data_IF_967226259860
#
_entry.id   IF_967226259860
#
_cell.length_a   1.000
_cell.length_b   1.000
_cell.length_c   1.000
_cell.angle_alpha   90.00
_cell.angle_beta   90.00
_cell.angle_gamma   90.00
#
_symmetry.space_group_name_H-M   'P 1'
#
loop_
_entity.id
_entity.type
_entity.pdbx_description
1 polymer ?
#
# COMPACT_ATOMS: atom_id res chain seq x y z
N UNK A 1 32.40 29.76 28.15
CA UNK A 1 31.98 28.83 29.24
C UNK A 1 30.66 29.23 29.66
N UNK A 2 29.37 29.00 28.92
CA UNK A 2 28.06 29.07 29.11
C UNK A 2 27.95 28.44 30.33
N UNK A 3 27.72 29.32 31.89
CA UNK A 3 27.30 28.17 33.34
C UNK A 3 25.98 27.51 32.90
N UNK A 4 26.13 25.94 32.83
CA UNK A 4 25.07 25.07 33.43
C UNK A 4 24.01 25.67 34.21
N UNK A 5 23.11 25.90 33.36
CA UNK A 5 21.81 26.64 34.51
C UNK A 5 20.71 25.43 34.92
N UNK A 6 21.57 24.12 35.85
CA UNK A 6 21.33 23.38 36.41
C UNK A 6 21.31 23.31 37.85
N UNK A 7 20.29 22.55 38.65
CA UNK A 7 20.25 22.38 39.85
C UNK A 7 19.58 20.71 40.49
N UNK A 8 20.84 20.82 41.26
CA UNK A 8 21.01 18.93 41.38
C UNK A 8 20.94 18.79 43.18
N UNK A 9 19.35 18.44 43.75
CA UNK A 9 19.54 17.72 45.07
C UNK A 9 19.53 16.36 45.36
N UNK A 10 20.26 15.78 46.12
CA UNK A 10 19.78 14.64 46.11
C UNK A 10 20.43 13.84 47.55
N UNK A 11 19.87 13.10 48.39
CA UNK A 11 20.80 12.41 49.59
C UNK A 11 21.74 11.43 49.08
N UNK A 12 23.02 11.19 49.07
CA UNK A 12 23.74 10.46 48.74
C UNK A 12 24.58 9.77 49.93
N UNK A 13 24.48 8.55 49.69
CA UNK A 13 24.82 7.43 50.37
C UNK A 13 25.49 5.80 49.79
N UNK A 14 26.98 5.49 50.22
CA UNK A 14 27.41 4.34 49.87
C UNK A 14 28.59 4.34 49.90
N UNK A 15 29.35 3.41 49.14
CA UNK A 15 30.93 3.23 49.07
C UNK A 15 31.06 3.31 47.39
N UNK A 16 32.31 2.29 47.40
CA UNK A 16 33.06 1.99 46.01
C UNK A 16 32.62 1.53 44.87
N UNK A 17 31.89 0.43 45.54
CA UNK A 17 30.88 -0.69 45.09
C UNK A 17 30.12 -0.73 44.83
N UNK A 18 28.81 0.54 45.29
CA UNK A 18 27.72 1.27 45.37
C UNK A 18 27.37 2.44 45.29
N UNK A 19 26.47 3.11 44.95
CA UNK A 19 26.47 4.85 45.18
C UNK A 19 24.80 4.65 45.22
N UNK A 20 23.88 5.11 46.07
CA UNK A 20 22.85 4.89 46.11
C UNK A 20 22.11 6.61 46.40
N UNK A 21 21.58 7.39 45.64
CA UNK A 21 20.89 8.78 45.23
C UNK A 21 19.59 8.37 45.77
N UNK A 22 19.02 9.27 46.76
CA UNK A 22 17.50 9.09 46.92
C UNK A 22 17.04 10.55 46.58
N UNK A 23 16.17 10.27 46.47
CA UNK A 23 15.35 12.34 46.63
C UNK A 23 15.84 13.02 45.83
N UNK A 24 16.42 12.35 44.57
CA UNK A 24 16.94 12.74 43.68
C UNK A 24 15.70 14.31 42.99
N UNK A 25 16.58 15.61 42.67
CA UNK A 25 15.50 16.69 41.99
C UNK A 25 16.58 17.46 41.13
N UNK A 26 16.35 16.82 39.93
CA UNK A 26 17.26 17.24 38.74
C UNK A 26 16.23 18.71 37.99
N UNK A 27 16.70 19.81 37.84
CA UNK A 27 15.87 21.03 37.04
C UNK A 27 17.43 21.46 36.06
N UNK A 28 16.98 21.75 35.17
CA UNK A 28 17.92 22.05 33.77
C UNK A 28 17.12 23.40 32.95
N UNK A 29 17.55 24.47 33.23
CA UNK A 29 16.86 26.00 33.03
C UNK A 29 15.45 26.17 33.47
N UNK A 30 15.23 25.81 35.06
CA UNK A 30 13.74 26.32 35.47
C UNK A 30 13.16 24.48 35.47
N UNK A 31 12.91 23.82 34.32
CA UNK A 31 12.26 22.99 34.03
C UNK A 31 13.02 21.31 34.91
N UNK A 32 12.05 21.07 35.33
CA UNK A 32 12.60 19.67 35.96
C UNK A 32 12.62 18.27 34.87
N UNK A 33 13.65 18.10 34.97
CA UNK A 33 14.15 17.08 34.20
C UNK A 33 14.14 15.36 34.95
N UNK A 34 14.60 15.39 35.75
CA UNK A 34 14.51 14.35 36.72
C UNK A 34 14.26 14.45 37.96
N UNK A 35 12.89 13.30 38.43
CA UNK A 35 12.35 13.21 39.67
C UNK A 35 12.33 11.58 40.40
N UNK A 36 13.19 11.02 41.08
CA UNK A 36 13.48 9.75 41.18
C UNK A 36 14.76 9.38 42.71
N UNK A 37 14.95 8.21 42.38
CA UNK A 37 15.90 7.76 43.08
C UNK A 37 16.98 6.44 42.13
N UNK A 38 17.89 6.42 42.61
CA UNK A 38 19.08 5.66 41.35
C UNK A 38 19.89 5.09 42.28
N UNK A 39 20.25 3.91 42.23
CA UNK A 39 21.05 2.95 42.60
C UNK A 39 21.89 2.67 41.49
N UNK A 40 23.38 2.87 41.54
CA UNK A 40 24.64 2.38 40.60
C UNK A 40 25.46 1.71 41.46
N UNK A 41 25.46 0.49 40.39
CA UNK A 41 26.78 -0.65 41.25
C UNK A 41 27.90 -0.66 40.30
N UNK A 42 29.15 -0.61 40.98
CA UNK A 42 30.30 -0.68 40.43
C UNK A 42 30.77 0.34 39.13
N UNK A 43 30.88 1.39 40.25
CA UNK A 43 31.04 2.81 39.34
C UNK A 43 31.81 3.10 39.03
N UNK A 44 32.91 2.23 39.56
CA UNK A 44 34.53 2.54 39.15
C UNK A 44 35.07 2.07 37.50
N UNK A 45 33.69 0.83 37.33
CA UNK A 45 34.34 -0.50 36.07
C UNK A 45 33.14 -0.03 35.22
N UNK A 46 33.65 0.86 34.22
CA UNK A 46 32.38 1.21 33.43
C UNK A 46 31.81 0.19 32.76
N UNK A 47 32.45 -0.56 32.70
CA UNK A 47 32.01 -2.13 31.60
C UNK A 47 31.06 -3.43 32.63
N UNK A 48 30.98 -2.91 33.77
CA UNK A 48 30.22 -3.79 34.78
C UNK A 48 29.27 -2.64 35.06
N UNK A 49 29.51 -1.07 34.69
CA UNK A 49 28.03 -0.58 35.51
C UNK A 49 26.68 -0.97 35.72
N UNK A 50 25.99 -1.48 36.35
CA UNK A 50 25.05 -1.44 36.41
C UNK A 50 23.98 -0.19 37.41
N UNK A 51 22.74 0.09 36.73
CA UNK A 51 21.92 1.23 36.89
C UNK A 51 20.35 0.50 37.47
N UNK A 52 20.02 0.68 38.43
CA UNK A 52 18.75 0.74 39.38
C UNK A 52 18.58 2.27 39.13
N UNK A 53 16.96 2.64 38.43
CA UNK A 53 16.57 3.65 38.50
C UNK A 53 14.82 3.99 38.83
N UNK A 54 14.22 4.44 39.92
CA UNK A 54 12.82 4.26 39.65
C UNK A 54 12.67 6.10 39.65
N UNK A 55 12.24 5.91 38.13
CA UNK A 55 11.70 7.41 37.63
C UNK A 55 10.05 7.63 38.11
N UNK A 56 10.10 9.22 39.18
CA UNK A 56 8.75 9.43 39.13
C UNK A 56 8.50 10.29 38.20
N UNK A 57 9.76 11.12 37.69
CA UNK A 57 9.29 11.77 36.15
C UNK A 57 11.00 12.02 35.80
N UNK A 58 10.97 11.74 34.95
CA UNK A 58 12.20 12.00 33.93
C UNK A 58 11.36 12.60 32.49
N UNK A 59 12.12 13.68 32.50
CA UNK A 59 11.70 14.28 30.82
C UNK A 59 12.57 14.88 30.10
N UNK A 60 12.64 15.28 28.77
CA UNK A 60 13.45 15.41 27.74
C UNK A 60 12.87 15.08 26.17
N UNK A 61 13.20 17.06 25.46
CA UNK A 61 12.50 17.04 24.39
C UNK A 61 14.15 17.36 23.48
N UNK A 62 13.80 17.79 22.24
CA UNK A 62 14.87 17.84 21.20
C UNK A 62 16.22 18.96 21.90
N UNK A 63 15.73 19.87 22.20
CA UNK A 63 16.29 20.85 23.15
C UNK A 63 17.25 20.45 24.03
N UNK A 64 16.47 19.88 24.76
CA UNK A 64 17.24 19.38 25.75
C UNK A 64 18.01 18.02 25.98
N UNK A 65 17.97 17.21 24.82
CA UNK A 65 18.73 16.34 24.03
C UNK A 65 19.95 16.70 23.61
N UNK A 66 19.43 17.76 22.70
CA UNK A 66 20.69 18.36 21.97
C UNK A 66 21.67 19.31 22.61
N UNK A 67 21.55 19.54 23.87
CA UNK A 67 22.03 20.53 25.05
C UNK A 67 23.01 19.67 25.76
N UNK A 68 22.44 18.90 25.90
CA UNK A 68 23.15 17.34 26.57
C UNK A 68 24.28 16.93 25.88
N UNK A 69 24.10 16.31 24.65
CA UNK A 69 24.94 16.02 23.70
C UNK A 69 25.89 17.10 23.05
N UNK A 70 25.79 18.30 23.33
CA UNK A 70 26.98 19.43 23.02
C UNK A 70 27.52 19.79 24.23
N UNK A 71 27.44 19.16 25.59
CA UNK A 71 27.59 19.66 26.76
C UNK A 71 28.76 17.96 26.95
N UNK A 72 28.79 17.21 26.05
CA UNK A 72 28.98 15.71 26.61
C UNK A 72 29.90 15.48 25.50
N UNK A 73 30.20 16.57 24.74
CA UNK A 73 31.20 17.02 22.87
C UNK A 73 30.34 15.37 22.23
N UNK A 74 29.48 14.71 22.47
CA UNK A 74 29.14 13.64 21.34
C UNK A 74 28.32 14.30 20.15
N UNK A 75 29.23 13.78 19.16
CA UNK A 75 28.74 14.65 17.74
C UNK A 75 28.13 13.75 17.00
N UNK A 76 27.41 14.48 16.27
CA UNK A 76 27.44 12.68 14.98
C UNK A 76 25.57 12.37 15.50
N UNK A 77 25.17 12.38 16.65
CA UNK A 77 24.08 11.64 16.54
C UNK A 77 21.99 12.77 16.56
N UNK A 78 21.68 11.98 16.06
CA UNK A 78 20.59 13.11 15.70
C UNK A 78 19.11 12.04 15.35
N UNK A 79 18.09 12.29 16.78
CA UNK A 79 16.94 11.94 16.38
C UNK A 79 16.25 11.37 15.36
N UNK A 80 15.85 10.41 15.05
CA UNK A 80 15.39 9.91 13.79
C UNK A 80 14.09 10.60 13.57
N UNK A 81 13.45 11.25 12.17
CA UNK A 81 11.92 11.78 12.09
C UNK A 81 11.29 12.23 12.72
N UNK A 82 10.86 10.08 12.94
CA UNK A 82 9.30 9.82 13.56
C UNK A 82 9.56 10.30 15.22
N UNK A 83 10.80 9.95 15.85
CA UNK A 83 11.45 10.84 17.31
C UNK A 83 10.88 11.99 17.54
N UNK A 84 11.42 13.20 16.71
CA UNK A 84 11.57 14.52 16.44
C UNK A 84 9.55 15.00 16.50
N UNK A 85 8.74 14.13 15.78
CA UNK A 85 7.47 14.45 15.88
C UNK A 85 6.88 14.21 17.31
N UNK A 86 7.40 13.60 18.39
CA UNK A 86 7.22 13.63 19.53
C UNK A 86 7.41 14.27 20.20
N UNK A 87 7.90 15.40 20.46
CA UNK A 87 7.92 16.38 20.50
C UNK A 87 8.52 16.65 22.20
N UNK A 88 8.30 15.97 22.71
CA UNK A 88 8.81 15.33 24.23
C UNK A 88 8.50 13.92 24.79
N UNK A 89 9.16 13.55 25.44
CA UNK A 89 9.21 12.68 26.43
C UNK A 89 9.06 12.78 27.73
N UNK A 90 7.88 12.05 28.41
CA UNK A 90 8.03 12.11 29.66
C UNK A 90 7.92 10.17 30.73
N UNK A 91 9.05 10.20 31.17
CA UNK A 91 8.75 8.58 31.56
C UNK A 91 8.56 8.58 32.87
N UNK A 92 7.79 7.50 33.07
CA UNK A 92 7.58 7.32 34.93
C UNK A 92 7.66 5.76 34.65
N UNK A 93 8.83 5.24 35.51
CA UNK A 93 8.51 3.77 35.76
C UNK A 93 10.05 3.84 36.58
N UNK A 94 10.50 2.22 36.43
CA UNK A 94 11.47 1.57 36.58
C UNK A 94 12.44 1.25 35.42
N UNK A 95 13.98 1.21 35.33
CA UNK A 95 14.86 1.24 34.74
C UNK A 95 15.81 0.53 35.22
N UNK A 96 16.15 -1.11 34.76
CA UNK A 96 17.30 -1.40 35.43
C UNK A 96 18.59 -2.35 34.34
N UNK A 97 19.67 -2.24 34.88
CA UNK A 97 20.18 -2.90 33.89
C UNK A 97 21.57 -2.46 33.99
N UNK A 98 22.16 -2.56 32.59
CA UNK A 98 23.31 -1.74 32.11
C UNK A 98 23.03 -1.08 30.75
N UNK A 99 23.63 -0.38 30.00
CA UNK A 99 23.29 0.92 29.30
C UNK A 99 22.83 -0.47 27.97
N UNK A 100 23.88 -1.30 27.67
CA UNK A 100 23.84 -2.79 26.76
C UNK A 100 22.61 -3.44 27.11
N UNK A 101 21.82 -3.51 28.30
CA UNK A 101 20.59 -4.43 28.53
C UNK A 101 20.16 -3.95 29.82
N UNK A 102 19.35 -3.14 29.11
CA UNK A 102 18.40 -2.51 30.09
C UNK A 102 16.56 -2.99 30.22
N UNK A 103 16.54 -3.33 31.35
CA UNK A 103 14.69 -3.32 31.36
C UNK A 103 14.02 -2.31 31.69
N UNK A 104 13.03 -2.02 31.15
CA UNK A 104 12.01 -0.80 30.73
C UNK A 104 11.02 -1.63 31.41
N UNK A 105 10.20 -0.88 32.55
CA UNK A 105 8.80 -0.94 33.00
C UNK A 105 8.56 0.30 33.58
N UNK A 106 7.86 0.61 32.77
CA UNK A 106 6.71 2.09 32.77
C UNK A 106 5.89 2.80 31.49
N UNK A 107 5.98 3.57 31.99
CA UNK A 107 4.78 4.75 30.59
C UNK A 107 6.07 5.87 30.29
N UNK A 108 5.54 5.89 29.22
CA UNK A 108 5.74 7.07 27.77
C UNK A 108 4.64 8.21 27.46
N UNK A 109 5.21 9.02 28.11
CA UNK A 109 4.01 9.72 27.61
C UNK A 109 4.52 11.26 26.61
N UNK A 110 3.66 11.50 25.40
CA UNK A 110 4.33 12.35 24.76
C UNK A 110 3.63 13.15 23.92
N UNK A 111 3.85 14.26 23.34
CA UNK A 111 2.45 15.16 22.99
C UNK A 111 1.22 14.62 21.64
N UNK A 112 1.53 12.65 21.76
CA UNK A 112 1.02 11.87 20.52
C UNK A 112 -0.01 11.30 21.72
N UNK A 113 0.64 10.86 22.83
CA UNK A 113 0.05 10.03 23.55
C UNK A 113 0.60 8.93 24.30
N UNK A 114 0.21 8.39 25.20
CA UNK A 114 1.21 7.55 26.26
C UNK A 114 0.77 5.73 25.44
N UNK A 115 1.66 5.53 25.93
CA UNK A 115 2.30 4.31 25.82
C UNK A 115 3.45 3.47 26.90
N UNK A 116 2.39 2.35 27.25
CA UNK A 116 3.14 1.66 28.29
C UNK A 116 4.22 0.75 27.38
N UNK A 117 5.33 0.59 28.46
CA UNK A 117 6.22 -0.32 28.15
C UNK A 117 6.96 -1.58 29.04
N UNK A 118 6.93 -2.63 29.09
CA UNK A 118 7.37 -3.59 29.63
C UNK A 118 8.62 -4.78 28.76
N UNK A 119 9.70 -4.37 28.74
CA UNK A 119 10.03 -5.18 28.05
C UNK A 119 12.41 -4.68 28.48
N UNK A 120 12.80 -5.67 27.59
CA UNK A 120 13.93 -5.32 27.34
C UNK A 120 14.65 -4.49 26.56
N UNK A 121 15.68 -3.56 26.41
CA UNK A 121 16.10 -2.75 25.30
C UNK A 121 17.36 -2.26 25.24
N UNK A 122 17.97 -2.82 24.17
CA UNK A 122 19.64 -2.92 24.05
C UNK A 122 20.25 -1.56 23.24
N UNK A 123 21.03 -0.76 23.91
CA UNK A 123 21.35 0.06 23.12
C UNK A 123 22.81 -0.44 22.79
N UNK A 124 23.59 -0.42 21.20
CA UNK A 124 24.58 -0.57 20.93
C UNK A 124 25.34 0.89 21.35
N UNK A 125 26.38 0.21 21.97
CA UNK A 125 27.46 1.36 22.56
C UNK A 125 28.37 2.29 21.67
N UNK A 126 27.74 1.92 20.07
CA UNK A 126 28.21 3.24 19.23
C UNK A 126 27.01 4.03 19.25
N UNK A 127 26.03 3.88 19.72
CA UNK A 127 24.40 4.59 20.24
C UNK A 127 23.83 4.63 18.49
N UNK A 128 24.00 3.30 17.30
CA UNK A 128 23.89 3.61 16.25
C UNK A 128 22.56 2.75 16.07
N UNK A 129 22.33 1.95 16.78
CA UNK A 129 21.24 0.85 16.69
C UNK A 129 20.82 0.61 18.19
N UNK A 130 19.59 0.03 18.24
CA UNK A 130 18.88 -0.40 19.25
C UNK A 130 17.73 -1.74 19.39
N UNK A 131 18.15 -2.45 20.13
CA UNK A 131 16.77 -3.79 20.24
C UNK A 131 15.68 -3.67 21.16
N UNK A 132 14.44 -3.65 20.87
CA UNK A 132 13.75 -3.78 21.97
C UNK A 132 12.85 -5.42 22.06
N UNK A 133 12.85 -6.17 23.13
CA UNK A 133 11.84 -6.77 23.14
C UNK A 133 11.39 -7.18 24.32
N UNK A 134 9.72 -6.79 24.20
CA UNK A 134 8.79 -6.39 25.18
C UNK A 134 7.37 -6.69 24.86
N UNK A 135 6.51 -6.00 26.16
CA UNK A 135 5.17 -5.68 25.37
C UNK A 135 5.07 -4.04 25.44
N UNK A 136 4.61 -3.61 24.52
CA UNK A 136 3.97 -2.12 24.26
C UNK A 136 3.04 -2.40 24.24
N UNK A 137 1.68 -1.21 24.70
CA UNK A 137 0.39 -1.10 24.58
C UNK A 137 0.09 0.84 25.06
N UNK A 138 -0.60 0.61 24.27
CA UNK A 138 -1.74 2.51 24.32
C UNK A 138 -3.05 2.05 24.43
N UNK A 139 -3.82 3.20 24.68
CA UNK A 139 -5.36 3.28 24.72
C UNK A 139 -6.00 4.17 23.98
N UNK A 140 -4.40 5.01 23.22
CA UNK A 140 -4.69 5.91 22.53
C UNK A 140 -3.84 6.77 21.51
N UNK A 141 -3.00 6.63 20.73
CA UNK A 141 -1.86 7.39 20.10
C UNK A 141 -2.16 7.56 18.91
N UNK A 142 -1.28 9.25 18.64
CA UNK A 142 -2.24 9.63 17.28
C UNK A 142 -0.72 9.60 16.16
N UNK A 143 -0.68 8.01 15.86
CA UNK A 143 -0.02 7.66 14.84
C UNK A 143 0.51 8.28 13.60
N UNK A 144 -0.56 8.77 13.24
CA UNK A 144 -0.32 9.71 11.45
C UNK A 144 0.36 10.77 11.69
N UNK A 145 0.51 11.54 13.00
CA UNK A 145 1.58 12.83 13.41
C UNK A 145 2.47 11.76 13.19
N UNK A 146 3.21 10.97 13.57
CA UNK A 146 3.88 10.30 14.00
C UNK A 146 5.04 10.54 12.87
N UNK A 147 4.14 9.59 12.22
CA UNK A 147 4.36 9.31 10.51
C UNK A 147 4.00 10.62 9.29
N UNK A 148 3.92 11.60 9.77
CA UNK A 148 3.27 12.64 8.95
C UNK A 148 2.52 12.55 8.05
N UNK A 149 1.52 11.05 8.48
CA UNK A 149 0.36 10.71 7.46
C UNK A 149 -0.94 11.29 7.81
N UNK A 150 -1.81 12.39 7.03
CA UNK A 150 -2.85 12.81 7.02
C UNK A 150 -3.98 11.93 7.15
N UNK A 151 -4.20 10.60 6.79
CA UNK A 151 -4.99 10.11 6.59
C UNK A 151 -5.38 9.17 7.95
N UNK A 152 -3.89 8.80 8.63
CA UNK A 152 -3.90 7.83 9.35
C UNK A 152 -4.25 8.81 10.99
N UNK A 153 -5.21 8.61 11.87
CA UNK A 153 -5.47 9.17 13.02
C UNK A 153 -4.81 7.87 13.93
N UNK A 154 -5.66 8.15 14.92
CA UNK A 154 -5.33 7.48 16.55
C UNK A 154 -5.33 5.65 16.22
N UNK A 155 -4.11 5.54 17.24
CA UNK A 155 -4.35 3.75 17.53
C UNK A 155 -4.37 3.48 18.56
N UNK A 156 -5.15 2.12 19.16
CA UNK A 156 -4.86 1.54 20.24
C UNK A 156 -4.66 0.40 19.99
N UNK A 157 -3.68 -0.08 20.93
CA UNK A 157 -3.20 -1.31 20.93
C UNK A 157 -2.47 -2.43 21.67
N UNK A 158 -2.38 -3.39 21.70
CA UNK A 158 -1.36 -4.76 22.50
C UNK A 158 -0.73 -5.14 21.85
N UNK A 159 0.88 -5.10 22.16
CA UNK A 159 1.71 -6.18 20.99
C UNK A 159 2.89 -6.48 22.11
N UNK A 160 3.27 -7.85 21.56
CA UNK A 160 4.46 -8.32 21.85
C UNK A 160 5.55 -7.99 20.32
N UNK A 161 7.06 -7.73 21.01
CA UNK A 161 7.47 -7.13 19.69
C UNK A 161 9.12 -7.39 20.45
N UNK A 162 9.80 -7.66 18.99
CA UNK A 162 11.11 -8.20 19.22
C UNK A 162 11.36 -7.65 17.99
N UNK A 163 12.48 -6.33 17.96
CA UNK A 163 13.01 -5.93 17.12
C UNK A 163 14.02 -4.67 16.83
N UNK A 164 14.51 -4.45 16.27
CA UNK A 164 15.72 -4.22 16.19
C UNK A 164 15.76 -2.54 15.03
N UNK A 165 16.50 -1.97 15.43
CA UNK A 165 16.47 -0.22 14.19
C UNK A 165 17.83 0.09 14.84
N UNK A 166 18.19 0.28 13.20
CA UNK A 166 20.08 0.95 13.10
C UNK A 166 19.26 2.75 13.34
N UNK A 167 20.32 3.44 12.76
CA UNK A 167 20.36 4.88 12.99
C UNK A 167 19.23 5.45 11.91
N UNK A 168 18.77 4.46 10.60
CA UNK A 168 18.11 4.98 9.81
C UNK A 168 16.91 4.36 9.68
N UNK A 169 16.49 3.06 10.14
CA UNK A 169 15.74 2.22 9.68
C UNK A 169 15.70 1.35 10.79
N UNK A 170 14.14 0.72 10.72
CA UNK A 170 14.04 -0.90 11.03
C UNK A 170 14.50 -1.90 9.97
N UNK A 171 15.63 -2.80 10.54
CA UNK A 171 15.96 -3.83 10.17
C UNK A 171 15.83 -5.27 10.60
N UNK A 172 14.96 -5.67 11.58
CA UNK A 172 14.11 -6.73 11.85
C UNK A 172 13.05 -6.51 12.44
N UNK A 173 11.76 -6.72 12.54
CA UNK A 173 10.47 -6.92 13.43
C UNK A 173 9.57 -7.79 13.24
N UNK A 174 9.91 -8.93 14.58
CA UNK A 174 8.47 -9.68 14.66
C UNK A 174 7.78 -9.26 15.80
N UNK A 175 6.19 -9.10 15.63
CA UNK A 175 5.40 -8.16 16.18
C UNK A 175 4.13 -9.21 16.38
N UNK A 176 3.79 -9.96 17.60
CA UNK A 176 1.89 -10.44 17.91
C UNK A 176 1.44 -9.35 18.38
N UNK A 177 0.26 -8.75 17.86
CA UNK A 177 -0.09 -6.88 18.55
C UNK A 177 -2.05 -7.19 18.05
N UNK A 178 -2.50 -7.30 18.71
CA UNK A 178 -3.93 -6.88 18.83
C UNK A 178 -4.16 -5.43 18.97
N UNK A 179 -4.47 -4.74 17.68
CA UNK A 179 -5.45 -3.17 17.28
C UNK A 179 -6.57 -3.24 17.68
N UNK A 180 -6.83 -2.59 18.78
CA UNK A 180 -8.67 -2.60 19.65
C UNK A 180 -8.84 -1.66 18.00
N UNK A 181 -8.34 -0.53 17.82
CA UNK A 181 -9.09 0.31 16.89
C UNK A 181 -7.59 1.30 16.68
N UNK A 182 -8.30 1.33 14.99
CA UNK A 182 -7.26 2.90 14.49
C UNK A 182 -8.23 3.27 13.28
N UNK A 183 -8.19 4.79 13.57
CA UNK A 183 -8.38 5.48 13.17
C UNK A 183 -7.52 5.80 11.26
N UNK A 184 -8.83 5.45 9.80
CA UNK A 184 -8.20 5.97 8.56
C UNK A 184 -9.06 5.90 7.84
N UNK A 185 -8.76 7.26 7.18
CA UNK A 185 -9.94 7.72 6.06
C UNK A 185 -11.15 8.13 6.05
N UNK A 186 -10.93 8.55 7.98
CA UNK A 186 -12.07 8.69 9.00
C UNK A 186 -13.15 7.93 8.98
N UNK A 187 -12.89 6.49 8.96
CA UNK A 187 -13.40 5.42 9.82
C UNK A 187 -12.61 4.88 10.55
N UNK A 188 -13.03 4.03 11.64
CA UNK A 188 -12.46 3.55 12.55
C UNK A 188 -12.93 2.38 12.74
N UNK A 189 -11.65 1.59 12.35
CA UNK A 189 -11.69 0.24 12.16
C UNK A 189 -11.47 -0.27 13.47
N UNK A 190 -11.91 -1.95 13.97
CA UNK A 190 -11.86 -2.48 15.14
C UNK A 190 -11.22 -4.01 14.98
N UNK A 191 -10.45 -4.66 16.15
CA UNK A 191 -10.21 -5.91 16.02
C UNK A 191 -9.42 -6.45 14.89
N UNK A 192 -8.02 -5.60 14.73
CA UNK A 192 -7.61 -6.36 13.91
C UNK A 192 -6.37 -7.11 14.92
N UNK A 193 -5.71 -7.96 14.05
CA UNK A 193 -4.72 -9.22 14.88
C UNK A 193 -3.85 -9.14 13.60
N UNK A 194 -2.37 -8.84 14.02
CA UNK A 194 -1.35 -8.73 13.14
C UNK A 194 -0.40 -9.95 14.12
N UNK A 195 0.04 -10.76 13.09
CA UNK A 195 1.53 -11.71 13.68
C UNK A 195 2.13 -12.11 12.45
N UNK A 196 3.29 -11.53 12.68
CA UNK A 196 3.96 -11.50 11.33
C UNK A 196 5.73 -11.15 11.79
N UNK A 197 6.47 -11.40 10.80
CA UNK A 197 8.27 -11.13 11.21
C UNK A 197 8.34 -9.94 9.75
N UNK A 198 8.80 -8.92 9.66
CA UNK A 198 9.30 -7.80 9.10
C UNK A 198 10.78 -7.74 8.89
N UNK A 199 11.49 -8.01 7.93
CA UNK A 199 13.10 -7.50 7.74
C UNK A 199 13.09 -6.65 6.60
N UNK A 200 14.13 -5.91 6.39
CA UNK A 200 14.30 -5.15 5.48
C UNK A 200 13.97 -5.44 4.30
N UNK A 201 13.92 -6.73 3.18
CA UNK A 201 13.34 -7.27 1.94
C UNK A 201 12.62 -8.17 2.39
N UNK A 202 11.64 -8.27 3.62
CA UNK A 202 11.05 -9.59 3.88
C UNK A 202 9.68 -9.35 4.71
N UNK A 203 8.46 -9.27 4.37
CA UNK A 203 7.20 -9.57 5.02
C UNK A 203 7.07 -10.64 5.40
N UNK A 204 6.39 -11.54 6.28
CA UNK A 204 5.98 -12.68 6.60
C UNK A 204 4.76 -12.45 7.89
N UNK A 205 3.44 -13.25 7.43
CA UNK A 205 2.99 -13.35 8.35
C UNK A 205 1.22 -13.02 8.02
N UNK A 206 0.32 -12.72 8.82
CA UNK A 206 -0.76 -12.99 9.27
C UNK A 206 -1.38 -11.88 9.62
N UNK A 207 -2.82 -11.29 8.64
CA UNK A 207 -3.29 -10.10 8.93
C UNK A 207 -4.85 -10.13 9.43
N UNK A 208 -5.49 -10.09 10.81
CA UNK A 208 -6.84 -10.69 10.64
C UNK A 208 -8.06 -9.00 10.89
N UNK A 209 -9.20 -8.87 10.49
CA UNK A 209 -9.64 -7.68 10.89
C UNK A 209 -11.23 -8.46 11.05
N UNK A 210 -11.63 -7.73 11.99
CA UNK A 210 -13.14 -8.70 12.52
C UNK A 210 -13.91 -7.54 13.01
N UNK A 211 -14.44 -6.31 11.93
CA UNK A 211 -15.38 -5.34 11.82
C UNK A 211 -16.27 -5.57 11.04
N UNK A 212 -17.07 -4.56 11.80
CA UNK A 212 -18.81 -4.67 11.29
C UNK A 212 -19.00 -4.32 9.56
N UNK A 213 -17.71 -3.86 9.53
CA UNK A 213 -17.76 -3.48 7.38
C UNK A 213 -16.73 -4.10 6.70
N UNK A 214 -15.84 -4.57 7.43
CA UNK A 214 -15.00 -5.84 7.09
C UNK A 214 -14.22 -6.91 7.50
N UNK A 215 -14.42 -7.73 7.03
CA UNK A 215 -13.72 -9.20 7.54
C UNK A 215 -12.83 -9.93 6.61
N UNK A 216 -11.44 -9.44 7.11
CA UNK A 216 -10.36 -9.92 6.51
C UNK A 216 -9.33 -10.95 6.65
N UNK A 217 -9.07 -12.23 6.00
CA UNK A 217 -7.62 -12.68 6.86
C UNK A 217 -6.76 -12.27 5.39
N UNK A 218 -5.64 -12.05 5.66
CA UNK A 218 -4.28 -11.96 4.97
C UNK A 218 -3.74 -13.13 5.32
N UNK A 219 -3.12 -13.89 4.67
CA UNK A 219 -2.11 -14.86 5.32
C UNK A 219 -0.90 -15.07 4.40
N UNK A 220 0.01 -14.38 4.77
CA UNK A 220 1.57 -14.83 3.34
C UNK A 220 2.90 -14.22 3.24
N UNK A 221 3.53 -14.07 2.26
CA UNK A 221 4.89 -13.46 2.23
C UNK A 221 5.09 -12.58 1.13
N UNK A 222 5.62 -11.78 1.15
CA UNK A 222 5.97 -10.44 0.30
C UNK A 222 7.72 -10.64 0.70
N UNK A 223 8.59 -11.00 -0.49
CA UNK A 223 10.36 -10.89 -0.26
C UNK A 223 10.80 -10.42 -1.84
N UNK A 224 11.41 -9.18 -1.41
CA UNK A 224 12.02 -8.16 -2.40
C UNK A 224 13.22 -7.86 -2.41
N UNK A 225 14.23 -8.63 -2.80
CA UNK A 225 15.63 -8.99 -2.57
C UNK A 225 15.98 -7.93 -3.58
N UNK A 226 17.39 -7.74 -4.11
CA UNK A 226 17.84 -6.82 -4.77
C UNK A 226 17.59 -7.05 -6.31
N UNK A 227 17.60 -8.64 -6.44
CA UNK A 227 17.57 -9.11 -7.69
C UNK A 227 16.01 -9.92 -8.17
N UNK A 228 15.49 -10.01 -6.86
CA UNK A 228 14.29 -11.00 -6.81
C UNK A 228 13.38 -10.54 -6.20
N UNK A 229 11.73 -10.55 -7.09
CA UNK A 229 10.43 -10.64 -6.13
C UNK A 229 9.89 -11.36 -6.26
N UNK A 230 9.39 -11.77 -4.89
CA UNK A 230 8.11 -12.67 -4.88
C UNK A 230 7.08 -12.56 -3.53
N UNK A 231 5.67 -12.58 -4.43
CA UNK A 231 4.41 -12.44 -3.45
C UNK A 231 3.56 -13.54 -3.30
N UNK A 232 3.55 -14.22 -2.18
CA UNK A 232 2.45 -15.32 -2.14
C UNK A 232 1.30 -14.57 -1.24
N UNK A 233 -0.37 -14.77 -1.61
CA UNK A 233 -0.90 -14.02 -0.72
C UNK A 233 -2.39 -15.28 -1.09
N UNK A 234 -2.55 -15.36 0.49
CA UNK A 234 -3.94 -15.66 0.73
C UNK A 234 -5.14 -15.03 1.02
N UNK A 235 -5.84 -14.56 0.93
CA UNK A 235 -6.60 -13.34 0.83
C UNK A 235 -8.22 -14.22 1.33
N UNK A 236 -8.86 -13.55 2.00
CA UNK A 236 -10.26 -13.72 2.69
C UNK A 236 -11.22 -13.06 3.09
N UNK A 237 -11.86 -12.32 2.15
CA UNK A 237 -12.63 -10.71 2.26
C UNK A 237 -13.93 -11.54 2.29
N UNK A 238 -14.57 -10.90 3.33
CA UNK A 238 -15.87 -11.18 3.83
C UNK A 238 -16.61 -9.55 3.90
N UNK A 239 -17.77 -9.55 4.22
CA UNK A 239 -18.15 -8.31 4.45
C UNK A 239 -17.87 -7.39 3.89
N UNK A 240 -17.02 -7.27 3.23
CA UNK A 240 -16.29 -5.92 2.89
C UNK A 240 -17.63 -4.32 2.29
N UNK A 241 -17.44 -3.24 2.99
CA UNK A 241 -18.58 -2.58 2.68
C UNK A 241 -17.87 -1.35 2.00
N UNK A 242 -17.28 -0.94 1.17
CA UNK A 242 -16.80 0.44 0.90
C UNK A 242 -16.93 1.40 0.97
N UNK A 243 -18.36 1.54 1.06
CA UNK A 243 -18.56 3.05 1.31
C UNK A 243 -19.17 3.44 2.72
N UNK A 244 -19.22 1.94 3.39
CA UNK A 244 -19.14 2.34 4.77
C UNK A 244 -18.00 2.80 5.78
N UNK A 245 -16.79 2.11 4.79
CA UNK A 245 -15.97 2.20 5.38
C UNK A 245 -14.55 3.47 4.32
N UNK A 246 -15.85 4.76 4.21
CA UNK A 246 -15.48 5.88 3.16
C UNK A 246 -14.47 5.64 1.99
N UNK A 247 -14.57 4.58 1.62
CA UNK A 247 -13.91 4.79 0.25
C UNK A 247 -14.28 4.73 -1.36
N UNK A 248 -15.83 4.95 -1.22
CA UNK A 248 -16.69 5.56 -1.91
C UNK A 248 -17.73 6.04 -1.64
N UNK A 249 -18.28 6.65 -2.68
CA UNK A 249 -19.57 6.93 -1.78
C UNK A 249 -20.68 6.93 -2.91
N UNK A 250 -20.16 5.89 -3.93
CA UNK A 250 -21.03 5.51 -4.62
C UNK A 250 -21.48 4.11 -4.15
N UNK A 251 -22.88 3.20 -4.88
CA UNK A 251 -23.09 1.91 -4.24
C UNK A 251 -23.10 2.23 -2.76
N UNK A 252 -23.89 2.83 -1.64
CA UNK A 252 -23.89 2.52 -0.35
C UNK A 252 -23.76 1.02 0.53
N UNK A 253 -25.11 0.20 -0.11
CA UNK A 253 -25.14 -1.03 0.14
C UNK A 253 -24.68 -2.26 -0.75
N UNK A 254 -23.38 -1.85 -1.16
CA UNK A 254 -22.66 -3.05 -1.82
C UNK A 254 -21.75 -3.60 -0.83
N UNK A 255 -21.78 -5.11 -1.16
CA UNK A 255 -20.85 -5.96 0.32
C UNK A 255 -20.44 -6.79 -0.53
N UNK A 256 -18.93 -6.67 -0.25
CA UNK A 256 -17.89 -7.48 -1.38
C UNK A 256 -17.04 -8.67 -0.42
N UNK A 257 -17.36 -10.16 -1.09
CA UNK A 257 -16.79 -11.00 -0.36
C UNK A 257 -15.89 -11.69 -1.79
N UNK A 258 -14.77 -12.38 -0.99
CA UNK A 258 -14.05 -13.28 -2.38
C UNK A 258 -12.76 -14.11 -1.52
N UNK A 259 -12.21 -14.85 -1.74
CA UNK A 259 -10.79 -15.78 -1.73
C UNK A 259 -10.12 -15.34 -3.07
N UNK A 260 -9.15 -14.81 -2.69
CA UNK A 260 -7.82 -14.36 -3.85
C UNK A 260 -7.17 -14.73 -3.03
N UNK A 261 -6.30 -16.00 -4.18
CA UNK A 261 -4.66 -16.33 -4.62
C UNK A 261 -4.01 -15.62 -5.25
N UNK A 262 -3.01 -15.12 -4.67
CA UNK A 262 -1.46 -14.19 -5.60
C UNK A 262 -0.61 -15.51 -5.57
N UNK A 263 0.33 -15.54 -6.29
CA UNK A 263 1.67 -15.99 -6.30
C UNK A 263 2.32 -15.43 -7.34
N UNK A 264 2.95 -14.41 -7.19
CA UNK A 264 3.98 -13.42 -8.45
C UNK A 264 5.49 -13.96 -8.51
N UNK A 265 6.06 -13.78 -8.76
CA UNK A 265 7.44 -13.89 -9.10
C UNK A 265 8.38 -12.44 -10.72
N UNK A 266 8.76 -11.87 -9.55
CA UNK A 266 9.66 -11.07 -10.91
C UNK A 266 11.11 -10.77 -10.18
N UNK A 267 11.77 -10.63 -11.34
CA UNK A 267 13.16 -10.16 -11.64
C UNK A 267 13.87 -8.98 -12.13
N UNK A 268 15.23 -8.68 -11.54
CA UNK A 268 15.78 -7.32 -12.36
C UNK A 268 15.25 -5.81 -11.93
N UNK A 269 15.83 -5.14 -12.98
CA UNK A 269 15.63 -3.78 -11.94
C UNK A 269 14.55 -3.05 -12.35
N UNK A 270 14.03 -2.11 -11.38
CA UNK A 270 13.13 -1.80 -11.48
C UNK A 270 11.85 -1.48 -12.51
N UNK A 271 12.65 -1.39 -13.95
CA UNK A 271 11.87 -1.00 -15.22
C UNK A 271 12.09 -2.37 -15.58
N UNK A 272 12.30 -3.35 -15.37
CA UNK A 272 12.48 -4.70 -16.29
C UNK A 272 11.42 -5.41 -15.03
N UNK A 273 11.18 -5.03 -14.03
CA UNK A 273 9.98 -5.71 -13.21
C UNK A 273 9.09 -6.23 -14.06
N UNK A 274 8.34 -5.66 -14.41
CA UNK A 274 7.03 -6.12 -15.46
C UNK A 274 6.62 -6.49 -16.46
N UNK A 275 8.22 -6.83 -17.34
CA UNK A 275 8.74 -7.59 -18.16
C UNK A 275 9.18 -8.88 -17.69
N UNK A 276 9.67 -9.10 -16.92
CA UNK A 276 9.88 -10.42 -16.21
C UNK A 276 9.12 -11.10 -14.91
N UNK A 277 7.84 -10.33 -15.16
CA UNK A 277 6.62 -11.18 -14.37
C UNK A 277 5.96 -12.07 -14.58
N UNK A 278 6.30 -13.21 -13.61
CA UNK A 278 5.46 -14.03 -13.78
C UNK A 278 4.05 -14.68 -12.40
N UNK A 279 3.37 -15.89 -12.86
CA UNK A 279 2.88 -16.04 -11.85
C UNK A 279 1.67 -15.72 -11.76
N UNK A 280 0.14 -16.10 -10.65
CA UNK A 280 -1.17 -16.06 -10.95
C UNK A 280 -1.57 -15.24 -9.98
N UNK A 281 -2.89 -14.81 -10.53
CA UNK A 281 -3.95 -14.12 -9.25
C UNK A 281 -5.02 -15.39 -9.51
N UNK A 282 -5.45 -16.10 -8.66
CA UNK A 282 -7.21 -16.43 -8.36
C UNK A 282 -8.03 -16.08 -7.86
N UNK A 283 -9.53 -15.57 -8.10
CA UNK A 283 -10.43 -15.10 -7.09
C UNK A 283 -11.10 -15.82 -7.04
N UNK A 284 -11.52 -16.65 -5.99
CA UNK A 284 -12.35 -17.62 -6.45
C UNK A 284 -13.83 -16.59 -5.64
N UNK A 285 -15.12 -17.36 -5.81
CA UNK A 285 -16.35 -17.26 -5.51
C UNK A 285 -16.13 -15.51 -4.66
N UNK A 286 -16.34 -14.45 -5.68
CA UNK A 286 -16.49 -13.60 -5.85
C UNK A 286 -18.19 -12.90 -6.35
N UNK A 287 -18.55 -12.59 -5.25
CA UNK A 287 -19.91 -12.21 -3.98
C UNK A 287 -19.56 -10.83 -4.04
N UNK A 288 -20.62 -10.13 -5.15
CA UNK A 288 -21.08 -8.87 -4.79
C UNK A 288 -22.57 -8.80 -4.63
N UNK A 289 -23.33 -8.02 -3.70
CA UNK A 289 -24.20 -8.08 -2.90
C UNK A 289 -24.67 -6.47 -2.83
N UNK A 290 -25.46 -5.78 -3.53
CA UNK A 290 -26.27 -5.01 -3.68
C UNK A 290 -28.04 -4.29 -3.33
N UNK A 291 -28.13 -4.13 -2.25
CA UNK A 291 -29.57 -4.52 -1.82
C UNK A 291 -30.52 -5.51 -1.92
N UNK A 292 -31.34 -5.55 -3.19
CA UNK A 292 -32.08 -7.12 -3.36
C UNK A 292 -30.89 -8.22 -4.58
N UNK A 293 -30.06 -7.19 -5.20
CA UNK A 293 -29.78 -8.01 -5.86
C UNK A 293 -27.81 -8.97 -5.51
N UNK A 294 -28.11 -10.08 -5.85
CA UNK A 294 -26.97 -10.74 -5.70
C UNK A 294 -26.15 -11.18 -6.98
N UNK A 295 -24.93 -11.33 -7.05
CA UNK A 295 -24.02 -11.03 -8.28
C UNK A 295 -23.21 -12.41 -7.64
N UNK A 296 -22.77 -13.34 -8.40
CA UNK A 296 -21.90 -14.35 -8.04
C UNK A 296 -20.92 -14.76 -9.38
N UNK A 297 -19.45 -14.10 -9.42
CA UNK A 297 -18.66 -14.94 -10.29
C UNK A 297 -17.93 -16.48 -9.46
N UNK A 298 -17.91 -16.84 -10.15
CA UNK A 298 -17.36 -18.55 -9.68
C UNK A 298 -15.49 -18.30 -9.37
N UNK A 299 -15.04 -18.18 -10.71
CA UNK A 299 -13.43 -17.78 -10.89
C UNK A 299 -13.58 -16.66 -11.59
N UNK A 300 -12.15 -16.18 -11.11
CA UNK A 300 -11.31 -15.22 -12.08
C UNK A 300 -10.06 -15.97 -12.21
N UNK A 301 -9.51 -16.18 -13.46
CA UNK A 301 -7.98 -16.35 -13.23
C UNK A 301 -7.16 -15.84 -14.24
N UNK A 302 -6.24 -14.95 -13.51
CA UNK A 302 -5.36 -14.43 -14.11
C UNK A 302 -3.90 -15.25 -13.99
N UNK A 303 -3.70 -15.40 -15.52
CA UNK A 303 -2.12 -16.44 -15.64
C UNK A 303 -1.28 -15.01 -16.75
N UNK A 304 -0.37 -15.21 -15.63
CA UNK A 304 1.19 -14.23 -16.18
C UNK A 304 2.14 -14.84 -16.67
N UNK A 305 2.86 -15.16 -17.65
CA UNK A 305 4.40 -15.84 -18.05
C UNK A 305 4.95 -14.92 -19.34
N UNK A 306 5.79 -15.05 -18.37
CA UNK A 306 7.03 -13.66 -19.49
C UNK A 306 8.47 -14.68 -19.19
N UNK A 307 8.69 -14.69 -20.75
CA UNK A 307 10.21 -15.36 -21.24
C UNK A 307 10.94 -14.67 -22.46
N UNK A 308 11.77 -14.35 -22.36
CA UNK A 308 12.98 -13.88 -23.42
C UNK A 308 12.98 -14.49 -24.26
N UNK A 309 13.18 -14.67 -25.39
CA UNK A 309 12.49 -14.60 -26.70
C UNK A 309 13.47 -14.06 -27.68
N UNK A 310 14.75 -14.69 -28.36
CA UNK A 310 15.35 -13.82 -29.03
C UNK A 310 16.03 -12.66 -28.82
N UNK A 311 16.20 -12.38 -27.48
CA UNK A 311 16.61 -11.15 -26.81
C UNK A 311 15.97 -10.11 -26.34
N UNK A 312 14.64 -10.38 -26.44
CA UNK A 312 13.24 -9.49 -26.25
C UNK A 312 12.44 -10.36 -25.33
N UNK A 313 11.18 -9.41 -24.53
CA UNK A 313 10.90 -10.07 -23.82
C UNK A 313 9.65 -10.31 -24.67
N UNK A 314 8.90 -11.55 -24.05
CA UNK A 314 7.81 -12.15 -25.14
C UNK A 314 6.85 -12.63 -23.45
N UNK A 315 5.66 -11.98 -23.65
CA UNK A 315 4.64 -12.06 -22.35
C UNK A 315 3.40 -12.74 -22.96
N UNK A 316 2.65 -13.77 -22.09
CA UNK A 316 1.82 -14.12 -22.31
C UNK A 316 1.03 -13.99 -21.08
N UNK A 317 -0.41 -13.29 -21.10
CA UNK A 317 -1.40 -12.82 -20.18
C UNK A 317 -2.48 -13.57 -20.68
N UNK A 318 -3.36 -14.71 -19.94
CA UNK A 318 -4.33 -15.23 -19.95
C UNK A 318 -5.22 -14.81 -19.39
N UNK A 319 -6.48 -14.25 -18.97
CA UNK A 319 -7.79 -14.10 -18.21
C UNK A 319 -8.79 -15.50 -18.59
N UNK A 320 -8.93 -15.46 -17.58
CA UNK A 320 -10.29 -16.77 -17.39
C UNK A 320 -11.37 -16.39 -16.84
N UNK A 321 -12.40 -16.36 -16.95
CA UNK A 321 -13.62 -15.74 -15.85
C UNK A 321 -14.87 -16.44 -16.56
N UNK A 322 -16.12 -16.76 -16.01
CA UNK A 322 -17.50 -17.10 -16.13
C UNK A 322 -18.17 -15.64 -17.16
N UNK A 323 -17.38 -14.57 -16.80
CA UNK A 323 -17.68 -13.13 -17.35
C UNK A 323 -16.75 -13.22 -18.76
N UNK A 324 -15.49 -13.15 -19.03
CA UNK A 324 -14.55 -12.61 -19.89
C UNK A 324 -13.67 -13.85 -19.67
N UNK A 325 -13.79 -14.36 -21.23
CA UNK A 325 -12.52 -15.03 -21.48
C UNK A 325 -11.35 -14.25 -22.61
N UNK A 326 -9.82 -14.04 -22.19
CA UNK A 326 -9.12 -12.83 -22.50
C UNK A 326 -7.61 -13.37 -23.00
N UNK A 327 -6.71 -12.93 -23.62
CA UNK A 327 -5.57 -13.15 -23.99
C UNK A 327 -4.78 -11.97 -24.73
N UNK A 328 -3.70 -11.87 -24.03
CA UNK A 328 -2.67 -11.19 -24.69
C UNK A 328 -0.78 -11.35 -24.95
N UNK A 329 -0.78 -11.70 -25.80
CA UNK A 329 0.59 -12.32 -26.35
C UNK A 329 1.38 -11.57 -27.20
N UNK A 330 2.37 -12.03 -27.06
CA UNK A 330 2.95 -11.36 -28.10
C UNK A 330 5.20 -10.84 -27.37
N UNK A 331 5.66 -10.07 -28.31
CA UNK A 331 6.96 -9.67 -28.05
C UNK A 331 6.99 -7.68 -27.76
N UNK A 332 7.27 -7.55 -26.95
CA UNK A 332 7.07 -6.13 -26.66
C UNK A 332 7.36 -6.17 -24.97
N UNK A 333 8.04 -4.57 -24.69
CA UNK A 333 7.64 -4.21 -23.29
C UNK A 333 6.94 -3.44 -23.01
N UNK A 334 6.29 -3.73 -21.81
CA UNK A 334 5.00 -3.11 -20.92
C UNK A 334 5.15 -1.26 -20.96
N UNK A 335 6.50 -1.15 -20.75
CA UNK A 335 7.10 0.58 -20.72
C UNK A 335 6.61 1.28 -22.33
N UNK A 336 7.03 0.15 -23.62
CA UNK A 336 6.78 0.77 -24.83
C UNK A 336 5.52 1.17 -25.23
N UNK A 337 4.46 0.42 -24.69
CA UNK A 337 2.85 0.27 -25.04
C UNK A 337 2.44 2.05 -25.29
N UNK A 338 3.16 2.85 -24.17
CA UNK A 338 2.42 4.24 -24.52
C UNK A 338 2.68 4.79 -25.50
N UNK A 339 4.17 4.52 -25.41
CA UNK A 339 4.84 5.16 -27.04
C UNK A 339 4.51 5.15 -28.22
N UNK A 340 4.20 3.32 -28.46
CA UNK A 340 3.99 2.82 -29.56
C UNK A 340 2.38 3.87 -30.15
N UNK A 341 1.68 3.73 -28.95
CA UNK A 341 0.45 4.46 -29.17
C UNK A 341 0.51 5.58 -29.58
N UNK A 342 1.48 6.44 -29.09
CA UNK A 342 1.86 8.09 -28.93
C UNK A 342 2.19 8.33 -30.51
N UNK A 343 3.07 7.45 -30.95
CA UNK A 343 3.92 7.62 -32.45
C UNK A 343 2.76 6.68 -33.85
N UNK A 344 1.55 5.90 -33.10
CA UNK A 344 0.74 5.55 -34.03
C UNK A 344 -0.36 6.77 -34.21
N UNK A 345 -0.85 7.59 -32.86
CA UNK A 345 -1.69 8.67 -33.05
C UNK A 345 -1.03 9.43 -33.96
N UNK A 346 -0.16 10.26 -32.95
CA UNK A 346 1.19 11.42 -34.30
C UNK A 346 1.21 11.14 -35.41
N UNK A 347 1.11 10.44 -36.10
CA UNK A 347 1.50 9.38 -37.28
C UNK A 347 0.44 10.05 -38.33
N UNK A 348 -0.64 9.90 -38.47
CA UNK A 348 -2.12 9.97 -38.35
C UNK A 348 -3.00 11.25 -38.09
N UNK A 349 -2.51 11.46 -36.77
CA UNK A 349 -3.38 12.47 -35.85
C UNK A 349 -2.55 13.30 -35.63
N UNK A 350 -1.26 14.34 -35.62
CA UNK A 350 -0.25 14.94 -35.23
C UNK A 350 -0.81 16.44 -34.71
N UNK A 351 -1.72 17.15 -34.91
CA UNK A 351 -2.54 17.93 -34.14
C UNK A 351 -2.96 17.56 -32.57
N UNK A 352 -3.35 16.13 -32.87
CA UNK A 352 -3.77 15.91 -30.90
C UNK A 352 -2.81 15.23 -30.12
N UNK A 353 -1.07 15.12 -30.78
CA UNK A 353 -0.52 13.98 -29.64
C UNK A 353 0.44 15.00 -30.42
N UNK A 354 1.78 14.83 -29.50
CA UNK A 354 3.10 15.87 -29.82
C UNK A 354 3.56 14.51 -30.28
N UNK A 355 4.90 14.95 -31.04
CA UNK A 355 5.99 14.59 -31.77
C UNK A 355 6.89 13.24 -30.95
N UNK A 356 6.55 12.06 -30.65
CA UNK A 356 7.56 11.28 -29.30
C UNK A 356 8.98 11.61 -29.60
N UNK A 357 9.39 11.92 -28.73
CA UNK A 357 10.89 12.26 -28.79
C UNK A 357 12.10 11.25 -28.31
N UNK A 358 11.46 9.29 -28.20
CA UNK A 358 11.75 8.18 -28.12
C UNK A 358 11.68 7.69 -29.69
N UNK A 359 12.43 6.64 -30.17
CA UNK A 359 12.31 6.03 -31.25
C UNK A 359 11.55 5.31 -30.97
N UNK A 360 10.92 4.84 -32.46
CA UNK A 360 9.43 3.75 -32.36
C UNK A 360 10.41 2.47 -31.94
N UNK A 361 9.79 1.27 -31.07
CA UNK A 361 10.42 0.16 -30.38
C UNK A 361 10.33 -0.69 -31.52
N UNK A 362 11.80 -1.51 -31.92
CA UNK A 362 11.73 -2.49 -32.96
C UNK A 362 11.32 -3.68 -32.38
N UNK A 363 10.59 -4.76 -33.11
CA UNK A 363 10.45 -5.96 -32.38
C UNK A 363 9.04 -6.41 -31.74
N UNK A 364 8.22 -4.90 -32.11
CA UNK A 364 6.90 -5.44 -30.96
C UNK A 364 5.74 -5.81 -31.50
N UNK A 365 5.34 -6.89 -31.37
CA UNK A 365 4.34 -7.94 -31.97
C UNK A 365 3.56 -8.27 -30.92
N UNK A 366 2.25 -7.96 -30.79
CA UNK A 366 1.15 -8.03 -30.13
C UNK A 366 -0.30 -8.78 -30.43
N UNK A 367 -0.43 -9.62 -30.32
CA UNK A 367 -1.83 -10.37 -30.16
C UNK A 367 -2.57 -10.03 -29.21
N UNK A 368 -4.22 -9.81 -29.05
CA UNK A 368 -5.06 -9.33 -28.46
C UNK A 368 -6.45 -9.87 -28.67
N UNK A 369 -7.24 -10.65 -27.66
CA UNK A 369 -8.76 -10.81 -27.78
C UNK A 369 -9.20 -10.83 -26.41
N UNK A 370 -10.43 -10.39 -26.63
CA UNK A 370 -11.63 -10.62 -25.18
C UNK A 370 -12.82 -10.31 -26.10
N UNK A 371 -13.06 -12.25 -25.20
CA UNK A 371 -14.81 -12.48 -25.10
C UNK A 371 -15.60 -12.52 -24.50
N UNK A 372 -16.77 -11.33 -24.28
CA UNK A 372 -17.06 -10.96 -22.87
C UNK A 372 -18.83 -11.97 -22.88
N UNK A 373 -18.80 -12.29 -21.81
CA UNK A 373 -20.51 -13.17 -21.56
C UNK A 373 -21.07 -12.08 -21.53
N UNK A 374 -22.48 -12.15 -21.11
CA UNK A 374 -23.61 -11.24 -20.54
C UNK A 374 -23.02 -10.86 -19.22
N UNK A 375 -23.28 -9.33 -19.22
CA UNK A 375 -22.61 -8.55 -17.94
C UNK A 375 -23.72 -7.59 -17.17
N UNK A 376 -25.53 -7.70 -18.12
CA UNK A 376 -26.22 -7.30 -17.57
C UNK A 376 -26.63 -7.47 -16.36
N UNK A 377 -26.29 -8.59 -15.78
CA UNK A 377 -26.56 -8.87 -14.24
C UNK A 377 -25.44 -7.95 -13.21
N UNK A 378 -24.01 -8.11 -13.45
CA UNK A 378 -23.01 -7.54 -13.70
C UNK A 378 -23.75 -6.22 -13.24
N UNK A 379 -23.95 -5.39 -14.77
CA UNK A 379 -24.15 -3.96 -14.46
C UNK A 379 -24.94 -3.60 -13.56
N UNK A 380 -26.03 -4.69 -13.20
CA UNK A 380 -27.22 -3.95 -12.49
C UNK A 380 -26.84 -4.32 -11.30
N UNK A 381 -26.22 -5.01 -10.61
CA UNK A 381 -25.71 -4.81 -9.16
C UNK A 381 -24.54 -4.22 -8.76
N UNK A 382 -24.14 -3.49 -9.71
CA UNK A 382 -23.09 -2.06 -9.58
C UNK A 382 -23.41 -1.06 -9.86
N UNK A 383 -25.50 -0.80 -10.25
CA UNK A 383 -26.09 0.13 -10.69
C UNK A 383 -25.34 0.95 -11.67
N UNK A 384 -24.61 0.16 -12.51
CA UNK A 384 -24.01 1.38 -14.08
C UNK A 384 -24.66 2.10 -14.72
N UNK A 385 -26.21 1.68 -14.34
CA UNK A 385 -27.37 2.34 -15.37
C UNK A 385 -27.17 2.13 -16.76
N UNK A 386 -26.90 1.33 -17.53
CA UNK A 386 -26.34 0.23 -18.50
C UNK A 386 -26.74 -0.93 -18.14
N UNK A 387 -26.77 -1.88 -19.22
CA UNK A 387 -27.22 -3.08 -19.33
C UNK A 387 -26.63 -3.24 -20.60
N UNK A 388 -25.76 -4.79 -20.80
CA UNK A 388 -24.81 -5.43 -21.92
C UNK A 388 -25.56 -6.92 -21.95
N UNK A 389 -26.82 -7.37 -21.85
CA UNK A 389 -26.97 -8.46 -22.52
C UNK A 389 -26.85 -9.35 -23.54
N UNK A 390 -25.67 -9.06 -23.97
CA UNK A 390 -25.25 -9.84 -25.11
C UNK A 390 -23.70 -10.31 -24.79
N UNK A 391 -23.02 -10.71 -25.77
CA UNK A 391 -21.25 -11.20 -26.26
C UNK A 391 -20.73 -10.17 -26.43
N UNK A 392 -20.29 -8.96 -25.78
CA UNK A 392 -18.89 -8.31 -26.71
C UNK A 392 -17.48 -8.97 -26.97
N UNK A 393 -17.28 -8.57 -27.82
CA UNK A 393 -16.17 -9.28 -28.30
C UNK A 393 -14.87 -7.91 -28.64
N UNK A 394 -13.62 -8.12 -28.20
CA UNK A 394 -12.87 -7.00 -28.80
C UNK A 394 -11.74 -7.85 -29.45
N UNK A 395 -10.78 -7.99 -30.64
CA UNK A 395 -9.41 -8.58 -31.20
C UNK A 395 -8.81 -7.56 -31.89
N UNK A 396 -7.24 -8.01 -31.91
CA UNK A 396 -6.64 -6.87 -32.46
C UNK A 396 -5.54 -7.66 -32.42
N UNK A 397 -4.20 -6.82 -33.47
CA UNK A 397 -2.60 -7.23 -33.27
C UNK A 397 -2.15 -5.85 -33.57
N UNK A 398 -0.84 -5.33 -33.39
CA UNK A 398 -0.05 -5.10 -33.65
C UNK A 398 1.51 -5.32 -34.24
N UNK A 399 1.83 -5.47 -34.91
CA UNK A 399 2.78 -6.03 -35.77
C UNK A 399 3.82 -5.44 -36.34
N UNK A 400 4.56 -4.98 -35.60
CA UNK A 400 5.35 -3.79 -35.84
C UNK A 400 4.85 -1.83 -36.09
N UNK A 401 4.11 -1.94 -37.06
CA UNK A 401 3.29 -0.78 -38.02
C UNK A 401 1.94 -1.11 -37.79
N UNK A 402 1.64 -2.24 -38.40
CA UNK A 402 0.73 -2.77 -38.55
C UNK A 402 -0.46 -3.11 -37.99
N UNK A 403 -1.15 -2.45 -37.47
CA UNK A 403 -2.71 -2.01 -36.61
C UNK A 403 -3.68 -2.53 -37.06
N UNK A 404 -4.14 -3.35 -36.34
CA UNK A 404 -5.90 -3.85 -36.49
C UNK A 404 -6.56 -4.03 -35.15
N UNK A 405 -7.78 -3.49 -34.95
CA UNK A 405 -8.22 -3.39 -34.08
C UNK A 405 -10.14 -3.74 -34.57
N UNK A 406 -10.69 -4.97 -33.93
CA UNK A 406 -11.89 -4.72 -34.48
C UNK A 406 -12.58 -5.33 -32.88
N UNK A 407 -13.84 -4.56 -32.85
CA UNK A 407 -14.82 -4.47 -31.85
C UNK A 407 -16.23 -4.98 -32.10
N UNK A 408 -17.15 -5.51 -31.75
CA UNK A 408 -18.70 -5.97 -31.78
C UNK A 408 -19.47 -5.72 -30.32
N UNK A 409 -19.88 -4.87 -29.92
CA UNK A 409 -20.97 -4.98 -29.07
C UNK A 409 -22.38 -5.44 -29.56
N UNK A 410 -22.87 -6.45 -29.71
CA UNK A 410 -24.55 -6.69 -30.27
C UNK A 410 -25.72 -6.40 -29.51
N UNK A 411 -25.41 -5.21 -28.36
CA UNK A 411 -26.25 -4.19 -27.78
C UNK A 411 -25.88 -3.57 -26.45
N UNK A 412 -26.22 -2.60 -26.07
CA UNK A 412 -25.90 -1.70 -24.94
C UNK A 412 -27.64 -1.33 -24.47
N UNK A 413 -28.15 -1.51 -23.55
CA UNK A 413 -29.66 -1.18 -22.99
C UNK A 413 -29.20 0.41 -22.59
N UNK A 414 -29.83 1.33 -22.02
CA UNK A 414 -30.15 2.59 -21.32
C UNK A 414 -31.28 2.32 -20.61
N UNK A 415 -31.48 3.20 -19.85
CA UNK A 415 -32.84 3.93 -19.39
C UNK A 415 -33.58 4.33 -20.39
N UNK A 416 -33.20 5.08 -21.53
CA UNK A 416 -33.79 6.06 -22.36
C UNK A 416 -33.62 5.36 -23.60
N UNK A 417 -32.45 4.23 -24.16
CA UNK A 417 -31.75 4.28 -25.56
C UNK A 417 -31.53 2.71 -25.33
N UNK A 418 -31.68 2.41 -26.41
CA UNK A 418 -31.33 1.21 -26.81
C UNK A 418 -30.02 1.12 -28.06
N UNK A 419 -28.97 1.11 -28.07
CA UNK A 419 -27.85 0.75 -29.07
C UNK A 419 -27.82 -0.93 -29.43
N UNK A 420 -27.48 -1.13 -30.72
CA UNK A 420 -27.75 -2.10 -31.24
C UNK A 420 -26.81 -2.27 -32.07
N UNK A 421 -25.87 -3.61 -32.77
CA UNK A 421 -24.83 -3.45 -33.57
C UNK A 421 -23.28 -2.98 -33.57
N UNK A 422 -23.33 -2.40 -32.58
CA UNK A 422 -22.19 -1.34 -32.48
C UNK A 422 -20.85 -2.19 -32.91
N UNK A 423 -20.22 -1.69 -33.76
CA UNK A 423 -18.97 -2.28 -34.45
C UNK A 423 -18.01 -1.08 -34.59
N UNK A 424 -17.28 -1.58 -34.10
CA UNK A 424 -15.66 -0.48 -34.38
C UNK A 424 -14.68 -1.81 -35.18
N UNK A 425 -14.21 -0.95 -36.55
CA UNK A 425 -13.14 -0.97 -36.84
C UNK A 425 -11.83 -0.34 -36.79
N UNK A 426 -10.82 -0.23 -37.04
CA UNK A 426 -9.49 0.32 -37.00
C UNK A 426 -8.54 -1.06 -37.39
N UNK A 427 -7.57 0.19 -38.60
CA UNK A 427 -6.47 -0.80 -39.38
C UNK A 427 -6.10 0.31 -40.39
N UNK A 428 -4.49 0.17 -40.89
CA UNK A 428 -3.81 0.46 -41.33
C UNK A 428 -3.37 0.07 -42.58
N UNK A 429 -3.49 0.53 -43.83
CA UNK A 429 -3.12 0.48 -44.93
C UNK A 429 -1.86 0.47 -45.47
N UNK A 430 -0.91 -0.88 -45.41
CA UNK A 430 0.70 -0.58 -45.96
C UNK A 430 1.06 1.05 -45.70
N UNK A 431 0.99 1.36 -44.40
CA UNK A 431 1.06 2.34 -43.68
C UNK A 431 1.00 3.76 -43.84
N UNK A 432 0.46 3.79 -44.69
CA UNK A 432 -0.01 5.45 -45.45
C UNK A 432 -1.19 5.87 -44.74
N UNK A 433 -2.27 4.91 -44.37
CA UNK A 433 -3.56 5.09 -44.25
C UNK A 433 -4.49 4.63 -43.18
N UNK A 434 -4.28 5.10 -42.18
CA UNK A 434 -5.60 4.88 -41.11
C UNK A 434 -7.06 4.98 -41.17
N UNK A 435 -7.67 3.95 -41.37
CA UNK A 435 -9.23 3.42 -41.66
C UNK A 435 -9.56 3.38 -40.03
N UNK A 436 -10.83 4.39 -40.08
CA UNK A 436 -11.99 4.06 -38.33
C UNK A 436 -12.85 3.29 -39.02
N UNK A 437 -13.58 2.78 -38.29
CA UNK A 437 -15.57 2.75 -39.27
C UNK A 437 -15.82 2.47 -37.94
N UNK A 438 -17.16 2.73 -37.26
CA UNK A 438 -18.14 2.74 -36.58
C UNK A 438 -19.56 2.53 -37.09
N UNK A 439 -19.68 1.77 -36.70
CA UNK A 439 -21.17 1.61 -37.19
C UNK A 439 -22.05 1.25 -35.90
N UNK A 440 -23.79 1.51 -35.89
CA UNK A 440 -24.45 1.41 -34.62
C UNK A 440 -25.81 1.52 -35.36
N UNK A 441 -26.51 0.90 -34.79
CA UNK A 441 -28.24 0.91 -34.93
C UNK A 441 -28.80 1.48 -33.48
N UNK A 442 -29.24 2.57 -33.68
CA UNK A 442 -30.30 3.08 -32.05
C UNK A 442 -31.92 3.17 -32.12
N UNK A 443 -31.90 2.61 -31.33
CA UNK A 443 -33.68 2.20 -31.52
C UNK A 443 -34.36 3.55 -30.08
N UNK A 444 -34.93 4.41 -30.55
CA UNK A 444 -35.43 5.67 -29.56
C UNK A 444 -36.35 4.76 -28.89
N UNK A 445 -36.38 5.16 -27.62
CA UNK A 445 -37.82 5.20 -27.11
C UNK A 445 -39.74 5.89 -27.65
N UNK A 446 -40.25 4.93 -27.87
CA UNK A 446 -41.78 4.97 -28.51
C UNK A 446 -42.73 5.83 -27.79
N UNK A 447 -41.86 6.18 -26.38
CA UNK A 447 -43.00 6.99 -25.32
C UNK A 447 -42.28 8.60 -25.43
N UNK A 448 -41.78 8.61 -26.52
CA UNK A 448 -41.31 10.30 -26.70
C UNK A 448 -41.96 10.62 -28.03
N UNK A 449 -43.30 11.62 -28.15
CA UNK A 449 -43.80 11.61 -29.54
C UNK A 449 -42.57 12.27 -30.57
N UNK A 450 -41.55 12.56 -30.31
CA UNK A 450 -40.38 12.95 -31.07
C UNK A 450 -39.54 12.10 -31.79
N UNK A 451 -39.07 10.93 -30.86
CA UNK A 451 -38.55 10.00 -31.13
C UNK A 451 -39.31 8.73 -31.66
N UNK A 452 -40.38 8.65 -31.56
CA UNK A 452 -41.17 7.76 -32.47
C UNK A 452 -41.64 8.37 -33.78
N UNK A 453 -41.47 9.62 -34.16
CA UNK A 453 -41.59 9.80 -35.46
C UNK A 453 -40.49 9.39 -36.06
N UNK A 454 -39.41 9.55 -35.22
CA UNK A 454 -37.57 9.56 -35.83
C UNK A 454 -37.41 7.62 -36.10
N UNK A 455 -37.86 7.01 -35.86
CA UNK A 455 -37.72 5.50 -35.90
C UNK A 455 -36.29 4.97 -35.73
N UNK A 456 -35.85 4.33 -36.15
CA UNK A 456 -34.57 3.69 -35.96
C UNK A 456 -33.57 4.69 -36.50
N UNK A 457 -32.50 4.89 -36.05
CA UNK A 457 -31.53 5.98 -36.62
C UNK A 457 -30.16 4.59 -36.46
N UNK A 458 -29.73 4.94 -37.97
CA UNK A 458 -28.83 4.17 -38.43
C UNK A 458 -27.43 5.22 -38.06
N UNK A 459 -26.34 4.98 -37.30
CA UNK A 459 -24.95 5.67 -37.71
C UNK A 459 -23.94 4.82 -38.25
N UNK A 460 -23.65 5.51 -39.41
CA UNK A 460 -22.27 5.10 -40.12
C UNK A 460 -21.37 6.05 -40.34
N UNK A 461 -19.69 5.95 -39.21
CA UNK A 461 -18.67 6.86 -39.50
C UNK A 461 -17.84 6.19 -39.84
N UNK A 462 -17.34 7.13 -41.15
CA UNK A 462 -16.15 6.58 -41.86
C UNK A 462 -14.76 7.82 -41.72
N UNK A 463 -13.64 7.53 -41.31
CA UNK A 463 -12.40 8.19 -41.24
C UNK A 463 -11.33 7.74 -41.73
N UNK A 464 -10.93 8.41 -42.50
CA UNK A 464 -9.46 8.36 -43.23
C UNK A 464 -8.09 8.97 -42.78
N UNK A 465 -7.40 8.59 -42.28
CA UNK A 465 -5.73 9.85 -41.63
C UNK A 465 -5.23 9.29 -42.34
N UNK A 466 -4.59 10.18 -43.08
CA UNK A 466 -3.09 9.65 -43.85
C UNK A 466 -1.54 10.16 -43.62
N UNK A 467 -0.63 9.49 -44.00
CA UNK A 467 0.36 10.11 -42.93
C UNK A 467 0.58 11.12 -43.94
N UNK A 468 1.11 12.08 -43.04
CA UNK A 468 1.52 13.98 -43.53
C UNK A 468 2.88 14.10 -43.25
N UNK A 469 3.78 12.98 -43.96
CA UNK A 469 4.61 13.27 -44.46
C UNK A 469 5.35 14.06 -45.80
#
# INVERSE_FOLDING_TARGET
MDQLDATFEANLHGGLDSIFADSIHLSFKGDKVFDGNVAIYYPILLDSLYVHANCKHLYFDEVLFRDLLNQLDIKGIALPLPLTNLKHIHYVGDIDGRLEDMQLHGAFTTALGTMRVNGLMQIDTTLQGANFKGHVSTNGFQIGKLFNHKDLGNIAFDAHIDGSIDSTQFTHCIAEATIKKVDYLGYTYHNIHLDGEWNINEINGTLSIQDDNIQLNINGLADWDQDDTRIDLEIQLNDFSPAALHLTEKNPNLRIGANTYISLYTSGTPQEMLDNLNGYVIVDSLKLANNDENYTIEQIKLLIDSEIKDNCPYHQVRLQSDLVTANLSGTFTYAALPTIAQHITHKYLPLLVEKPQVKYPKNTNLDFYAYFRQLDQLTNTLNLGIDIPSYPTIKGHLHGQDVQIQAFVPSIKTNKTQINDITFALHNTNDEKLNLSLYMLTHLPQDNPTAAKLGDIKARIHVSAYDDN
#
